data_IF_383439031063
#
_entry.id   IF_383439031063
#
_cell.length_a   1.000
_cell.length_b   1.000
_cell.length_c   1.000
_cell.angle_alpha   90.00
_cell.angle_beta   90.00
_cell.angle_gamma   90.00
#
_symmetry.space_group_name_H-M   'P 1'
#
loop_
_entity.id
_entity.type
_entity.pdbx_description
1 polymer ?
#
# COMPACT_ATOMS: atom_id res chain seq x y z
N UNK A 1 -0.65 -20.76 -15.84
CA UNK A 1 -1.65 -20.58 -15.50
C UNK A 1 -2.82 -20.30 -16.75
N UNK A 2 -2.01 -19.68 -17.44
CA UNK A 2 -2.89 -19.86 -18.71
C UNK A 2 -3.50 -21.07 -19.10
N UNK A 3 -3.04 -21.90 -19.60
CA UNK A 3 -3.53 -23.12 -20.28
C UNK A 3 -4.64 -23.95 -19.20
N UNK A 4 -5.07 -23.14 -18.04
CA UNK A 4 -6.44 -23.84 -17.22
C UNK A 4 -7.48 -23.00 -18.29
N UNK A 5 -8.61 -24.30 -18.58
CA UNK A 5 -10.04 -23.96 -19.02
C UNK A 5 -11.03 -23.16 -18.31
N UNK A 6 -11.45 -22.05 -18.63
CA UNK A 6 -12.41 -21.46 -18.00
C UNK A 6 -14.07 -21.68 -18.61
N UNK A 7 -14.91 -22.08 -17.74
CA UNK A 7 -16.47 -22.67 -18.05
C UNK A 7 -17.12 -20.50 -17.71
N UNK A 8 -17.86 -19.95 -18.51
CA UNK A 8 -18.53 -18.96 -18.24
C UNK A 8 -18.94 -18.73 -16.51
N UNK A 9 -19.13 -19.89 -16.09
CA UNK A 9 -19.71 -19.74 -15.20
C UNK A 9 -18.33 -20.12 -13.83
N UNK A 10 -17.81 -20.73 -14.18
CA UNK A 10 -16.55 -20.18 -13.38
C UNK A 10 -16.13 -19.14 -13.47
N UNK A 11 -15.88 -17.86 -14.43
CA UNK A 11 -15.21 -16.66 -14.53
C UNK A 11 -16.09 -15.64 -12.99
N UNK A 12 -17.42 -16.08 -12.99
CA UNK A 12 -18.35 -15.70 -11.99
C UNK A 12 -18.15 -15.91 -10.27
N UNK A 13 -18.15 -17.03 -10.59
CA UNK A 13 -18.24 -18.17 -9.07
C UNK A 13 -16.79 -18.47 -8.75
N UNK A 14 -15.60 -18.62 -9.28
CA UNK A 14 -14.38 -18.97 -9.38
C UNK A 14 -14.48 -20.18 -9.39
N UNK A 15 -12.87 -20.87 -9.77
CA UNK A 15 -13.19 -22.51 -9.67
C UNK A 15 -12.36 -22.96 -8.57
N UNK A 16 -12.84 -24.01 -8.02
CA UNK A 16 -12.10 -25.05 -7.06
C UNK A 16 -11.15 -25.76 -7.91
N UNK A 17 -9.97 -25.47 -7.20
CA UNK A 17 -8.45 -26.23 -7.46
C UNK A 17 -7.83 -26.72 -6.37
N UNK A 18 -6.53 -27.68 -6.35
CA UNK A 18 -5.67 -27.98 -5.79
C UNK A 18 -4.55 -27.24 -5.76
N UNK A 19 -3.69 -26.58 -4.68
CA UNK A 19 -2.63 -25.57 -5.21
C UNK A 19 -1.31 -27.05 -4.81
N UNK A 20 -0.63 -27.53 -5.83
CA UNK A 20 0.79 -28.34 -5.01
C UNK A 20 1.67 -27.14 -4.37
N UNK A 21 1.89 -27.66 -3.00
CA UNK A 21 2.77 -26.98 -2.34
C UNK A 21 2.17 -26.27 -1.36
N UNK A 22 0.97 -25.87 -1.66
CA UNK A 22 0.32 -25.09 -0.55
C UNK A 22 -0.23 -25.76 0.89
N UNK A 23 0.40 -25.45 1.78
CA UNK A 23 0.26 -26.17 3.49
C UNK A 23 -1.13 -27.19 3.48
N UNK A 24 -1.33 -28.37 3.46
CA UNK A 24 -1.90 -29.43 3.79
C UNK A 24 -3.14 -29.16 2.35
N UNK A 25 -2.81 -29.95 1.18
CA UNK A 25 -3.23 -30.44 0.36
C UNK A 25 -5.09 -29.61 0.71
N UNK A 26 -5.39 -28.35 1.24
CA UNK A 26 -6.31 -27.73 0.79
C UNK A 26 -7.05 -27.64 -0.36
N UNK A 27 -8.49 -27.26 -0.63
CA UNK A 27 -8.98 -27.05 -1.47
C UNK A 27 -9.01 -25.40 -1.72
N UNK A 28 -8.93 -24.67 -2.56
CA UNK A 28 -8.96 -23.34 -2.85
C UNK A 28 -9.78 -22.57 -4.10
N UNK A 29 -10.46 -21.75 -4.04
CA UNK A 29 -11.25 -21.24 -5.31
C UNK A 29 -10.14 -19.83 -5.94
N UNK A 30 -10.01 -20.32 -6.91
CA UNK A 30 -9.47 -19.50 -7.99
C UNK A 30 -10.17 -18.31 -8.50
N UNK A 31 -10.11 -17.27 -8.40
CA UNK A 31 -10.79 -16.24 -9.41
C UNK A 31 -9.81 -15.74 -10.48
N UNK A 32 -10.26 -15.28 -11.40
CA UNK A 32 -9.82 -14.50 -13.03
C UNK A 32 -9.95 -13.31 -12.63
N UNK A 33 -9.01 -12.19 -12.77
CA UNK A 33 -9.72 -10.88 -12.72
C UNK A 33 -8.87 -10.61 -13.81
N UNK A 34 -9.85 -9.85 -14.93
CA UNK A 34 -8.89 -8.83 -16.01
C UNK A 34 -9.07 -7.53 -15.16
N UNK A 35 -7.95 -6.85 -15.38
CA UNK A 35 -7.98 -5.44 -15.38
C UNK A 35 -8.03 -4.91 -16.63
N UNK A 36 -7.99 -3.34 -16.55
CA UNK A 36 -8.65 -2.62 -17.58
C UNK A 36 -6.78 -2.28 -18.28
N UNK A 37 -6.11 -2.58 -17.98
CA UNK A 37 -4.82 -2.62 -18.94
C UNK A 37 -4.53 -4.11 -19.68
N UNK A 38 -5.67 -4.49 -19.07
CA UNK A 38 -5.74 -6.05 -19.99
C UNK A 38 -4.33 -7.45 -19.37
N UNK A 39 -4.15 -6.71 -18.47
CA UNK A 39 -3.36 -7.39 -17.56
C UNK A 39 -4.52 -8.54 -16.73
N UNK A 40 -3.97 -9.87 -16.71
CA UNK A 40 -5.23 -10.62 -15.99
C UNK A 40 -4.16 -11.20 -14.33
N UNK A 41 -5.10 -10.87 -13.46
CA UNK A 41 -4.55 -11.10 -12.18
C UNK A 41 -5.19 -12.73 -11.65
N UNK A 42 -4.77 -13.30 -11.04
CA UNK A 42 -5.23 -14.28 -10.46
C UNK A 42 -5.12 -14.30 -8.42
N UNK A 43 -6.95 -14.98 -8.38
CA UNK A 43 -6.81 -14.06 -6.88
C UNK A 43 -7.17 -15.88 -6.03
N UNK A 44 -6.88 -16.24 -5.24
CA UNK A 44 -7.00 -17.53 -4.48
C UNK A 44 -7.69 -17.09 -3.26
N UNK A 45 -8.43 -17.53 -3.09
CA UNK A 45 -9.36 -17.15 -1.30
C UNK A 45 -9.53 -18.92 -0.99
N UNK A 46 -9.42 -19.48 0.05
CA UNK A 46 -9.10 -20.52 1.18
C UNK A 46 -11.09 -20.28 1.53
N UNK A 47 -11.62 -19.16 1.34
CA UNK A 47 -12.78 -18.96 1.91
C UNK A 47 -14.50 -20.03 1.16
N UNK A 48 -14.45 -21.26 1.06
CA UNK A 48 -15.24 -21.56 0.10
C UNK A 48 -16.46 -21.73 -0.12
N UNK A 49 -16.94 -20.19 0.41
CA UNK A 49 -18.53 -19.74 0.72
C UNK A 49 -18.26 -18.57 -0.23
N UNK A 50 -17.11 -18.09 -0.85
CA UNK A 50 -17.10 -17.17 -1.40
C UNK A 50 -17.59 -17.65 -2.95
N UNK A 51 -18.33 -17.06 -3.31
CA UNK A 51 -18.93 -17.34 -5.22
C UNK A 51 -19.25 -16.00 -5.71
N UNK A 52 -18.81 -14.49 -5.10
CA UNK A 52 -18.88 -13.33 -5.88
C UNK A 52 -17.80 -12.77 -6.26
N UNK A 53 -17.20 -12.80 -7.46
CA UNK A 53 -16.19 -12.24 -7.63
C UNK A 53 -16.20 -10.87 -7.60
N UNK A 54 -17.06 -10.20 -7.47
CA UNK A 54 -16.90 -8.51 -7.33
C UNK A 54 -16.58 -8.28 -5.46
N UNK A 55 -17.08 -8.97 -4.71
CA UNK A 55 -16.55 -9.25 -3.19
C UNK A 55 -15.29 -9.53 -3.15
N UNK A 56 -14.59 -10.30 -3.80
CA UNK A 56 -13.37 -10.95 -3.84
C UNK A 56 -12.21 -9.39 -4.41
N UNK A 57 -12.66 -9.14 -5.60
CA UNK A 57 -11.99 -7.56 -5.83
C UNK A 57 -12.04 -6.51 -4.94
N UNK A 58 -12.95 -6.44 -4.19
CA UNK A 58 -13.21 -5.06 -3.05
C UNK A 58 -11.83 -5.68 -2.26
N UNK A 59 -12.04 -7.04 -1.04
CA UNK A 59 -11.37 -7.19 -0.26
C UNK A 59 -9.74 -7.09 -1.31
N UNK A 60 -9.49 -7.48 -2.19
CA UNK A 60 -8.17 -7.28 -3.05
C UNK A 60 -7.36 -5.62 -3.17
N UNK A 61 -8.44 -5.11 -3.62
CA UNK A 61 -8.30 -3.43 -3.03
C UNK A 61 -8.30 -2.79 -1.94
N UNK A 62 -8.91 -3.15 -0.56
CA UNK A 62 -8.59 -3.27 0.37
C UNK A 62 -6.72 -3.74 0.89
N UNK A 63 -6.56 -4.92 0.64
CA UNK A 63 -4.84 -5.34 0.23
C UNK A 63 -3.86 -4.10 -0.49
N UNK A 64 -4.49 -3.98 -1.37
CA UNK A 64 -3.34 -2.53 -2.33
C UNK A 64 -3.54 -1.85 -1.49
N UNK A 65 -4.83 -0.82 -0.78
CA UNK A 65 -5.20 0.08 0.13
C UNK A 65 -3.77 -0.03 1.18
N UNK A 66 -3.33 -1.31 1.74
CA UNK A 66 -2.11 -1.66 2.63
C UNK A 66 -1.00 -1.32 2.60
N UNK A 67 -0.83 -2.06 1.12
CA UNK A 67 0.58 -2.15 0.21
C UNK A 67 1.06 -0.28 0.20
N UNK A 68 -0.03 0.27 -0.47
CA UNK A 68 0.24 1.79 -0.35
C UNK A 68 0.11 2.67 1.10
N UNK A 69 0.04 2.12 1.80
CA UNK A 69 0.11 3.01 3.04
C UNK A 69 1.56 2.62 3.50
N UNK A 70 1.83 0.85 3.58
CA UNK A 70 3.47 0.65 3.73
C UNK A 70 4.40 1.44 2.73
N UNK A 71 4.06 1.41 1.66
CA UNK A 71 5.22 2.53 0.55
C UNK A 71 4.80 4.01 1.26
N UNK A 72 4.21 4.33 0.71
CA UNK A 72 4.03 5.91 1.42
C UNK A 72 4.43 6.41 2.68
N UNK A 73 4.47 5.13 3.68
CA UNK A 73 4.98 5.53 5.31
C UNK A 73 6.44 5.53 5.25
N UNK A 74 6.97 4.60 4.36
CA UNK A 74 8.68 4.47 4.19
C UNK A 74 9.04 5.46 3.32
N UNK A 75 8.55 5.55 2.17
CA UNK A 75 9.26 6.80 1.80
C UNK A 75 8.91 8.50 2.08
N UNK A 76 7.76 8.72 2.67
CA UNK A 76 7.44 9.93 2.71
C UNK A 76 7.77 10.29 4.46
N UNK A 77 7.87 9.36 5.23
CA UNK A 77 7.78 9.77 6.97
C UNK A 77 9.44 9.65 7.39
N UNK A 78 9.88 8.53 6.82
CA UNK A 78 11.51 8.12 7.32
C UNK A 78 11.20 7.65 8.34
N UNK A 79 10.13 6.43 8.84
CA UNK A 79 9.83 5.56 9.31
C UNK A 79 10.88 4.89 9.91
N UNK A 80 11.65 4.23 8.74
CA UNK A 80 12.91 2.84 8.85
C UNK A 80 14.03 3.92 9.22
N UNK A 81 13.73 5.01 9.40
CA UNK A 81 15.62 5.93 9.67
C UNK A 81 15.87 5.88 11.60
N UNK A 82 14.93 5.16 12.16
CA UNK A 82 14.91 5.28 13.44
C UNK A 82 15.77 3.93 14.03
N UNK A 83 17.42 4.79 14.21
CA UNK A 83 18.73 3.84 14.94
C UNK A 83 18.75 3.19 16.14
N UNK A 84 17.53 4.14 17.01
CA UNK A 84 17.05 3.08 18.58
C UNK A 84 17.12 1.94 18.61
N UNK A 85 18.01 1.19 19.70
CA UNK A 85 17.50 0.18 20.42
C UNK A 85 16.39 -0.03 21.25
N UNK A 86 16.06 0.83 22.04
CA UNK A 86 15.06 1.25 22.75
C UNK A 86 13.50 0.70 22.27
N UNK A 87 12.90 0.38 23.06
CA UNK A 87 11.65 -0.55 22.22
C UNK A 87 10.52 0.98 22.36
N UNK A 88 10.68 2.08 23.55
CA UNK A 88 9.81 2.98 23.93
C UNK A 88 10.23 3.82 23.00
N UNK A 89 11.12 4.20 22.21
CA UNK A 89 11.94 5.63 21.64
C UNK A 89 11.26 4.85 20.16
N UNK A 90 11.41 3.42 19.80
CA UNK A 90 11.24 2.86 18.63
C UNK A 90 10.00 2.95 17.85
N UNK A 91 8.85 2.59 19.25
CA UNK A 91 7.48 2.74 19.16
C UNK A 91 6.78 4.41 18.49
N UNK A 92 7.53 5.01 20.06
CA UNK A 92 7.14 6.70 19.66
C UNK A 92 7.79 7.34 18.32
N UNK A 93 8.83 7.14 17.95
CA UNK A 93 9.56 7.05 15.82
C UNK A 93 8.13 6.61 14.88
N UNK A 94 7.76 5.25 15.58
CA UNK A 94 6.59 5.17 14.52
C UNK A 94 5.18 5.35 14.48
N UNK A 95 5.05 6.04 16.08
CA UNK A 95 3.69 6.93 15.90
C UNK A 95 3.73 8.36 15.64
N UNK A 96 5.13 8.80 15.58
CA UNK A 96 5.40 10.32 15.12
C UNK A 96 5.09 10.12 13.45
N UNK A 97 6.04 8.93 12.84
CA UNK A 97 5.48 8.80 11.17
C UNK A 97 4.41 8.49 10.42
N UNK A 98 3.64 7.54 11.25
CA UNK A 98 2.27 7.40 10.95
C UNK A 98 1.36 8.42 10.97
N UNK A 99 2.00 9.74 12.13
CA UNK A 99 1.01 10.64 12.04
C UNK A 99 1.30 11.83 11.43
N UNK A 100 2.42 11.70 10.57
CA UNK A 100 2.91 12.68 9.83
C UNK A 100 2.63 11.97 8.54
N UNK A 101 2.40 10.82 7.97
CA UNK A 101 1.85 10.70 7.11
C UNK A 101 -0.05 10.82 7.33
N UNK A 102 -0.84 10.99 7.85
CA UNK A 102 -2.13 11.05 8.15
C UNK A 102 -2.24 12.36 8.11
N UNK A 103 -1.32 13.31 7.93
CA UNK A 103 -1.46 15.09 8.00
C UNK A 103 -1.11 15.20 6.51
N UNK A 104 -0.34 14.88 6.15
CA UNK A 104 0.16 14.55 4.57
C UNK A 104 -0.67 13.82 4.15
N UNK A 105 -1.90 13.27 3.86
CA UNK A 105 -2.69 12.46 3.54
C UNK A 105 -3.92 13.78 3.21
N UNK A 106 -4.51 13.96 4.39
CA UNK A 106 -5.24 15.13 5.03
C UNK A 106 -5.37 15.89 4.26
N UNK A 107 -4.24 16.78 4.00
CA UNK A 107 -3.76 18.16 3.27
C UNK A 107 -3.89 17.93 1.80
N UNK A 108 -3.43 16.74 1.37
CA UNK A 108 -3.13 16.05 0.15
C UNK A 108 -4.66 16.24 -0.44
N UNK A 109 -6.06 15.41 0.11
CA UNK A 109 -6.88 15.38 -0.18
C UNK A 109 -7.55 16.46 -0.10
N UNK A 110 -7.58 17.53 0.89
CA UNK A 110 -7.92 18.92 0.44
C UNK A 110 -7.80 19.47 -0.32
N UNK A 111 -6.25 19.54 -1.13
CA UNK A 111 -5.95 19.68 -2.44
C UNK A 111 -5.65 19.52 -3.39
N UNK A 112 -6.80 18.30 -3.08
CA UNK A 112 -6.73 17.40 -4.51
C UNK A 112 -5.46 16.99 -5.54
N UNK A 113 -4.29 16.66 -4.43
CA UNK A 113 -3.33 16.50 -5.00
C UNK A 113 -2.69 15.19 -4.57
N UNK A 114 -1.47 14.41 -4.79
CA UNK A 114 -0.58 13.78 -4.30
C UNK A 114 0.00 13.45 -2.87
N UNK A 115 -0.30 12.88 -2.32
CA UNK A 115 0.80 12.92 -0.74
C UNK A 115 2.60 13.08 -1.34
N UNK A 116 2.57 12.84 -2.27
CA UNK A 116 4.11 12.93 -2.98
C UNK A 116 4.03 15.07 -3.35
N UNK A 117 3.32 15.76 -3.68
CA UNK A 117 3.20 16.71 -4.53
C UNK A 117 3.39 17.43 -3.40
N UNK A 118 2.36 16.89 -2.11
CA UNK A 118 2.75 18.00 -1.03
C UNK A 118 3.52 18.03 -0.03
N UNK A 119 4.12 16.67 0.04
CA UNK A 119 5.29 16.54 0.68
C UNK A 119 6.80 17.45 -0.25
N UNK A 120 6.73 17.10 -1.48
CA UNK A 120 7.70 18.08 -2.80
C UNK A 120 7.43 19.49 -2.46
N UNK A 121 6.50 20.08 -2.33
CA UNK A 121 6.29 21.47 -1.91
C UNK A 121 6.56 21.81 -0.80
N UNK A 122 5.81 21.26 -0.08
CA UNK A 122 6.62 21.63 1.51
C UNK A 122 8.29 21.60 2.06
N UNK A 123 8.46 20.92 1.26
CA UNK A 123 9.98 20.66 1.10
C UNK A 123 10.73 21.87 1.13
N UNK A 124 10.12 22.10 -0.95
CA UNK A 124 11.10 23.29 -1.42
C UNK A 124 10.28 24.26 -1.46
N UNK A 125 9.41 25.09 -0.16
CA UNK A 125 8.62 25.96 -0.07
C UNK A 125 10.12 26.58 1.48
N UNK A 126 10.03 25.42 2.53
CA UNK A 126 11.22 25.38 3.42
C UNK A 126 12.42 25.59 3.13
N UNK A 127 12.88 24.86 2.03
CA UNK A 127 14.21 24.97 1.84
C UNK A 127 14.35 26.54 0.90
N UNK A 128 13.35 26.91 0.46
CA UNK A 128 13.32 28.80 -0.32
C UNK A 128 13.03 29.52 0.84
N UNK A 129 12.35 29.41 1.99
CA UNK A 129 12.88 30.19 3.07
C UNK A 129 13.81 30.14 4.32
N UNK A 130 14.61 28.57 4.10
CA UNK A 130 15.72 28.76 4.73
C UNK A 130 16.82 29.40 3.83
N UNK A 131 16.85 29.99 2.54
CA UNK A 131 17.69 30.02 1.52
C UNK A 131 17.82 31.74 1.91
N UNK A 132 16.07 31.99 2.34
CA UNK A 132 15.80 33.90 2.48
C UNK A 132 16.22 34.18 3.84
N UNK A 133 15.99 33.32 4.40
CA UNK A 133 16.37 33.43 5.98
C UNK A 133 16.99 32.55 7.35
N UNK A 134 18.09 32.06 6.98
CA UNK A 134 18.60 31.17 7.64
C UNK A 134 18.81 30.73 8.93
N UNK A 135 17.78 29.65 9.46
CA UNK A 135 17.42 30.06 11.43
C UNK A 135 18.77 29.11 11.69
N UNK A 136 19.84 28.80 11.49
CA UNK A 136 21.11 28.22 11.39
C UNK A 136 21.85 29.07 10.92
N UNK A 137 22.64 29.79 12.09
CA UNK A 137 23.71 30.73 11.15
C UNK A 137 25.02 30.11 11.56
N UNK A 138 25.53 29.93 10.16
CA UNK A 138 27.26 29.52 9.98
C UNK A 138 28.03 30.28 10.86
N UNK A 139 28.44 30.21 11.41
CA UNK A 139 29.79 31.05 12.00
C UNK A 139 30.92 30.32 10.91
N UNK A 140 31.40 30.94 10.02
CA UNK A 140 32.79 30.45 9.56
C UNK A 140 33.76 30.62 10.55
N UNK A 141 34.33 29.16 11.08
CA UNK A 141 35.47 29.67 12.27
C UNK A 141 36.70 30.46 11.32
#
# INVERSE_FOLDING_TARGET
>A
MDSLAWMETEKQHGKTIKIKGFAGAYKVILFRVVLSTQRTDYIVTNEMTQDNLEVVQDVCGFRWKVEQFHRETKQLTGIEGCQCRTARIVRNHIGCAILVWVRLNQVAHMLQRTIYQVKNELLSDYLRQQLKSPTIQMTLA
#
